data_IF_390805441574
#
_entry.id   IF_390805441574
#
_cell.length_a   1.000
_cell.length_b   1.000
_cell.length_c   1.000
_cell.angle_alpha   90.00
_cell.angle_beta   90.00
_cell.angle_gamma   90.00
#
_symmetry.space_group_name_H-M   'P 1'
#
loop_
_entity.id
_entity.type
_entity.pdbx_description
1 polymer ?
#
# COMPACT_ATOMS: atom_id res chain seq x y z
N UNK A 1 5.14 2.82 0.47
CA UNK A 1 5.60 1.84 1.77
C UNK A 1 4.57 2.29 3.26
N UNK A 2 5.09 3.21 4.00
CA UNK A 2 4.28 4.17 4.60
C UNK A 2 3.00 3.40 5.60
N UNK A 3 2.61 2.94 4.72
CA UNK A 3 0.98 3.12 4.68
C UNK A 3 1.02 1.30 5.44
N UNK A 4 2.17 0.28 4.70
CA UNK A 4 2.22 -1.15 5.04
C UNK A 4 3.12 -1.14 6.54
N UNK A 5 4.12 -0.22 6.68
CA UNK A 5 4.69 0.22 7.93
C UNK A 5 3.53 0.16 8.86
N UNK A 6 2.75 1.13 8.72
CA UNK A 6 1.94 1.48 9.90
C UNK A 6 0.53 0.22 10.28
N UNK A 7 0.86 -0.88 9.38
CA UNK A 7 -0.01 -2.18 9.74
C UNK A 7 -1.09 -1.53 8.83
N UNK A 8 -1.42 -1.16 8.07
CA UNK A 8 -2.89 -0.64 7.14
C UNK A 8 -2.81 -1.79 5.74
N UNK A 9 -3.59 -2.52 5.62
CA UNK A 9 -3.70 -3.12 4.38
C UNK A 9 -3.98 -2.04 3.42
N UNK A 10 -3.41 -2.51 2.02
CA UNK A 10 -3.62 -1.40 0.88
C UNK A 10 -4.29 -2.26 -0.26
N UNK A 11 -5.02 -1.52 -0.56
CA UNK A 11 -6.09 -2.17 -2.12
C UNK A 11 -4.93 -1.07 -3.36
N UNK A 12 -4.72 -2.04 -4.55
CA UNK A 12 -4.10 -1.64 -5.64
C UNK A 12 -5.10 -1.65 -6.33
N UNK A 13 -5.44 -0.81 -7.04
CA UNK A 13 -6.92 -0.54 -8.06
C UNK A 13 -5.68 0.38 -9.41
N UNK A 14 -6.01 -0.12 -10.68
CA UNK A 14 -5.63 0.49 -11.69
C UNK A 14 -6.79 0.55 -12.96
N UNK A 15 -7.15 1.58 -13.35
CA UNK A 15 -8.43 1.96 -14.21
C UNK A 15 -8.17 2.03 -15.60
N UNK A 16 -8.04 1.07 -16.57
CA UNK A 16 -7.76 1.04 -17.82
C UNK A 16 -9.12 2.65 -18.36
N UNK A 17 -8.66 3.66 -19.25
CA UNK A 17 -9.39 4.52 -20.03
C UNK A 17 -9.16 4.77 -21.40
N UNK A 18 -10.30 4.94 -22.50
CA UNK A 18 -10.31 4.99 -23.46
C UNK A 18 -9.67 3.53 -24.18
N UNK A 19 -8.31 3.92 -25.15
CA UNK A 19 -7.47 3.21 -26.08
C UNK A 19 -6.83 2.29 -25.11
N UNK A 20 -6.27 2.46 -23.92
CA UNK A 20 -5.74 1.55 -22.86
C UNK A 20 -6.11 0.30 -23.18
N UNK A 21 -7.73 -0.21 -23.01
CA UNK A 21 -8.19 -1.26 -23.00
C UNK A 21 -8.14 -2.21 -24.05
N UNK A 22 -7.37 -1.79 -24.80
CA UNK A 22 -6.40 -2.95 -26.05
C UNK A 22 -4.98 -3.60 -25.40
N UNK A 23 -5.03 -3.10 -24.47
CA UNK A 23 -3.08 -3.23 -23.91
C UNK A 23 -3.62 -3.66 -22.39
N UNK A 24 -4.66 -4.53 -21.84
CA UNK A 24 -4.59 -4.85 -20.74
C UNK A 24 -3.32 -5.19 -19.97
N UNK A 25 -2.57 -6.15 -20.75
CA UNK A 25 -1.12 -7.02 -20.41
C UNK A 25 -0.06 -6.09 -19.76
N UNK A 26 -0.25 -4.56 -20.77
CA UNK A 26 0.97 -3.64 -19.77
C UNK A 26 0.07 -3.48 -18.86
N UNK A 27 -1.30 -3.53 -17.86
CA UNK A 27 -1.72 -2.95 -16.58
C UNK A 27 -0.95 -4.01 -16.03
N UNK A 28 -1.53 -5.15 -16.20
CA UNK A 28 -1.20 -6.58 -15.84
C UNK A 28 0.28 -6.65 -15.01
N UNK A 29 1.23 -6.43 -15.96
CA UNK A 29 2.39 -6.75 -15.43
C UNK A 29 2.91 -5.54 -15.15
N UNK A 30 2.42 -4.01 -15.03
CA UNK A 30 2.93 -3.22 -14.12
C UNK A 30 2.04 -3.87 -12.55
N UNK A 31 1.05 -3.56 -12.19
CA UNK A 31 0.78 -4.22 -10.81
C UNK A 31 1.35 -5.64 -10.34
N UNK A 32 1.82 -6.43 -11.16
CA UNK A 32 2.47 -7.50 -10.45
C UNK A 32 4.36 -6.96 -10.70
N UNK A 33 4.65 -5.52 -11.01
CA UNK A 33 5.86 -5.12 -10.09
C UNK A 33 5.88 -4.43 -8.98
N UNK A 34 4.42 -3.85 -9.32
CA UNK A 34 4.05 -3.53 -7.74
C UNK A 34 4.30 -4.17 -6.74
N UNK A 35 3.44 -5.61 -7.14
CA UNK A 35 3.46 -6.55 -6.00
C UNK A 35 5.14 -7.23 -6.06
N UNK A 36 5.99 -7.30 -6.45
CA UNK A 36 7.55 -7.44 -6.25
C UNK A 36 7.91 -6.95 -5.69
N UNK A 37 7.82 -5.46 -6.01
CA UNK A 37 8.55 -4.27 -5.33
C UNK A 37 8.36 -4.15 -4.53
N UNK A 38 6.69 -4.96 -3.36
CA UNK A 38 6.43 -4.50 -2.32
C UNK A 38 6.34 -6.09 -1.24
N UNK A 39 6.73 -6.46 -2.06
CA UNK A 39 6.95 -8.35 -1.54
C UNK A 39 7.78 -8.38 0.10
N UNK A 40 8.86 -7.26 0.35
CA UNK A 40 9.57 -7.03 1.12
C UNK A 40 8.95 -6.93 2.33
N UNK A 41 7.78 -5.84 2.39
CA UNK A 41 6.90 -4.98 3.48
C UNK A 41 5.01 -5.80 3.47
N UNK A 42 4.66 -6.44 1.87
CA UNK A 42 3.54 -7.24 2.37
C UNK A 42 3.55 -8.50 1.70
N UNK A 43 2.42 -8.80 1.82
CA UNK A 43 1.70 -10.25 1.09
C UNK A 43 0.60 -9.87 0.41
N UNK A 44 0.44 -10.92 -0.63
CA UNK A 44 -0.42 -10.58 -1.49
C UNK A 44 -2.13 -11.33 -0.80
N UNK A 45 -2.62 -10.71 -0.52
CA UNK A 45 -4.00 -11.34 -0.08
C UNK A 45 -4.93 -11.78 -1.05
N UNK A 46 -4.62 -10.87 -2.40
CA UNK A 46 -5.93 -11.04 -3.27
C UNK A 46 -4.56 -11.01 -4.42
N UNK A 47 -4.48 -11.47 -5.30
CA UNK A 47 -3.58 -11.38 -6.74
C UNK A 47 -4.47 -10.92 -7.50
N UNK A 48 -3.99 -9.72 -8.20
CA UNK A 48 -4.16 -9.05 -9.32
C UNK A 48 -5.37 -9.36 -10.67
N UNK A 49 -6.27 -9.16 -10.25
CA UNK A 49 -7.57 -9.48 -11.00
C UNK A 49 -8.22 -8.55 -11.62
N UNK A 50 -8.24 -8.91 -13.42
CA UNK A 50 -9.47 -7.65 -14.45
C UNK A 50 -10.53 -8.02 -14.09
N UNK A 51 -11.38 -6.90 -13.69
CA UNK A 51 -12.79 -6.98 -13.35
C UNK A 51 -13.44 -5.70 -13.80
N UNK A 52 -13.68 -6.14 -14.48
CA UNK A 52 -14.22 -4.86 -16.04
C UNK A 52 -13.35 -4.39 -16.55
N UNK A 53 -13.78 -2.76 -16.43
CA UNK A 53 -12.39 -1.54 -16.96
C UNK A 53 -10.90 -1.76 -15.90
N UNK A 54 -11.26 -2.34 -14.74
CA UNK A 54 -10.34 -2.81 -13.82
C UNK A 54 -9.43 -3.45 -13.82
N UNK A 55 -7.98 -3.27 -12.81
CA UNK A 55 -7.10 -4.57 -12.19
C UNK A 55 -7.07 -4.19 -11.00
N UNK A 56 -7.49 -4.60 -10.16
CA UNK A 56 -7.62 -4.72 -8.24
C UNK A 56 -6.35 -5.75 -8.09
N UNK A 57 -5.69 -5.32 -7.01
CA UNK A 57 -4.61 -6.10 -6.25
C UNK A 57 -5.24 -5.54 -4.87
N UNK A 58 -4.70 -6.66 -3.33
CA UNK A 58 -5.07 -6.29 -2.18
C UNK A 58 -3.82 -6.63 -1.84
N UNK A 59 -3.30 -6.00 -1.11
CA UNK A 59 -1.88 -6.40 -0.18
C UNK A 59 -2.35 -6.02 1.00
N UNK A 60 -1.84 -7.17 2.05
CA UNK A 60 -2.23 -7.07 3.69
C UNK A 60 -0.10 -6.69 4.08
N UNK A 61 -0.20 -6.25 5.13
CA UNK A 61 1.01 -5.61 5.56
C UNK A 61 1.97 -6.96 6.46
N UNK A 62 2.93 -7.21 6.12
CA UNK A 62 3.81 -8.50 6.78
C UNK A 62 3.53 -8.16 7.96
N UNK A 63 4.16 -8.71 9.17
CA UNK A 63 4.39 -8.69 10.25
C UNK A 63 5.44 -7.75 10.58
N UNK A 64 5.70 -6.78 11.48
CA UNK A 64 6.39 -6.08 12.15
C UNK A 64 8.10 -6.35 11.96
N UNK A 65 8.48 -7.16 12.31
CA UNK A 65 9.66 -8.19 12.79
C UNK A 65 10.37 -8.87 10.93
N UNK A 66 9.27 -8.86 9.79
CA UNK A 66 10.07 -9.13 8.51
C UNK A 66 9.80 -8.14 7.50
N UNK A 67 9.49 -7.32 7.73
CA UNK A 67 9.54 -5.92 7.23
C UNK A 67 10.56 -5.43 6.52
N UNK A 68 10.80 -5.38 5.09
CA UNK A 68 12.23 -4.65 4.75
C UNK A 68 11.59 -3.59 3.48
N UNK A 69 12.11 -2.13 3.87
CA UNK A 69 11.61 -0.71 3.07
C UNK A 69 12.42 -0.69 1.64
N UNK A 70 12.44 -0.48 1.08
CA UNK A 70 12.92 -0.54 -0.61
C UNK A 70 12.69 0.51 -0.65
N UNK A 71 11.83 1.50 -0.76
CA UNK A 71 11.86 2.94 -1.47
C UNK A 71 12.22 4.59 -0.20
N UNK A 72 11.94 4.27 0.74
CA UNK A 72 12.12 5.19 1.79
C UNK A 72 12.77 5.26 2.59
N UNK A 73 13.95 5.90 3.02
CA UNK A 73 14.48 6.32 4.53
C UNK A 73 13.67 7.15 5.16
N UNK A 74 13.63 6.85 5.71
CA UNK A 74 12.21 7.93 6.85
C UNK A 74 13.75 8.17 8.26
N UNK A 75 14.04 9.85 7.71
CA UNK A 75 14.67 10.81 8.89
C UNK A 75 13.40 10.83 9.40
N UNK A 76 13.24 9.90 10.65
CA UNK A 76 12.31 10.27 11.99
C UNK A 76 12.52 11.64 12.90
N UNK A 77 11.97 12.91 11.97
CA UNK A 77 11.84 13.80 13.79
C UNK A 77 10.54 13.30 14.26
N UNK A 78 11.12 12.68 15.59
CA UNK A 78 9.93 12.25 16.22
C UNK A 78 8.90 13.93 16.76
N UNK A 79 8.10 14.30 16.16
CA UNK A 79 6.81 15.17 16.60
C UNK A 79 6.14 14.92 18.14
N UNK A 80 6.46 15.08 19.08
CA UNK A 80 6.34 14.43 20.30
C UNK A 80 5.64 16.06 20.85
N UNK A 81 4.03 15.75 21.17
CA UNK A 81 3.59 17.18 22.06
C UNK A 81 1.94 16.70 21.84
N UNK A 82 1.81 15.84 22.95
CA UNK A 82 1.43 16.11 23.88
C UNK A 82 -0.34 16.56 24.28
N UNK A 83 -0.54 15.49 24.63
CA UNK A 83 -2.05 15.52 25.26
C UNK A 83 -2.14 15.84 26.57
N UNK A 84 -2.49 17.11 26.97
CA UNK A 84 -2.96 17.48 28.16
C UNK A 84 -4.53 17.73 28.61
N UNK A 85 -5.06 16.43 28.82
CA UNK A 85 -6.54 16.79 29.44
C UNK A 85 -6.26 17.86 30.81
N UNK A 86 -7.25 18.76 30.59
CA UNK A 86 -7.71 19.52 32.00
C UNK A 86 -9.12 19.62 31.61
N UNK A 87 -9.79 18.54 32.68
CA UNK A 87 -11.20 18.67 32.65
C UNK A 87 -10.90 18.87 34.21
N UNK A 88 -11.82 19.43 35.04
CA UNK A 88 -12.06 19.86 36.50
C UNK A 88 -11.61 21.05 37.02
N UNK A 89 -12.92 21.84 37.89
CA UNK A 89 -12.28 22.83 38.67
C UNK A 89 -13.14 24.06 38.85
N UNK A 90 -14.46 23.66 38.97
CA UNK A 90 -15.59 25.10 39.70
C UNK A 90 -15.88 25.99 38.92
#
# INVERSE_FOLDING_TARGET
EEFLDRGNKVRVQLQFRGREMAHQEFGMQLVEKVRDDLSGMSQVEMEPKITGRNITMTLAPLPANRRKRKFTPVSKTPEQGEEAVAQSGT
#
